data_IF_048015507219
#
_entry.id   IF_048015507219
#
_cell.length_a   1.000
_cell.length_b   1.000
_cell.length_c   1.000
_cell.angle_alpha   90.00
_cell.angle_beta   90.00
_cell.angle_gamma   90.00
#
_symmetry.space_group_name_H-M   'P 1'
#
loop_
_entity.id
_entity.type
_entity.pdbx_description
1 polymer ?
#
# COMPACT_ATOMS: atom_id res chain seq x y z
N UNK A 1 -5.71 2.21 -12.36
CA UNK A 1 -4.58 0.81 -11.10
C UNK A 1 -3.36 1.44 -10.98
N UNK A 2 -2.81 1.95 -9.88
CA UNK A 2 -1.44 2.36 -9.54
C UNK A 2 -0.31 0.93 -9.39
N UNK A 3 0.29 1.04 -9.98
CA UNK A 3 1.13 0.04 -10.23
C UNK A 3 2.17 0.02 -9.53
N UNK A 4 3.04 -1.23 -8.98
CA UNK A 4 4.52 -0.97 -8.41
C UNK A 4 5.42 -2.04 -8.79
N UNK A 5 6.29 -2.02 -8.78
CA UNK A 5 7.23 -3.21 -8.69
C UNK A 5 7.41 -3.64 -7.45
N UNK A 6 8.08 -4.91 -7.30
CA UNK A 6 8.55 -5.84 -5.64
C UNK A 6 8.98 -4.90 -5.07
N UNK A 7 10.38 -4.14 -5.15
CA UNK A 7 11.18 -3.38 -4.71
C UNK A 7 9.96 -1.87 -4.45
N UNK A 8 9.27 -1.36 -4.91
CA UNK A 8 8.58 -0.16 -4.64
C UNK A 8 7.20 -0.75 -3.67
N UNK A 9 6.52 -1.89 -3.75
CA UNK A 9 5.47 -2.03 -3.28
C UNK A 9 6.21 -2.51 -1.76
N UNK A 10 7.22 -2.94 -1.33
CA UNK A 10 7.84 -3.22 0.03
C UNK A 10 8.37 -2.36 0.33
N UNK A 11 8.88 -1.35 -0.38
CA UNK A 11 9.36 0.07 0.18
C UNK A 11 8.21 0.83 0.91
N UNK A 12 7.24 0.81 -0.10
CA UNK A 12 5.66 1.39 0.11
C UNK A 12 4.69 1.08 1.61
N UNK A 13 5.20 -0.50 1.38
CA UNK A 13 4.64 -0.83 2.73
C UNK A 13 5.59 -0.36 4.02
N UNK A 14 6.42 -0.26 3.93
CA UNK A 14 8.02 0.22 5.29
C UNK A 14 7.10 1.60 5.54
N UNK A 15 6.71 2.75 4.52
CA UNK A 15 6.40 4.18 5.07
C UNK A 15 5.16 3.86 5.28
N UNK A 16 4.04 2.93 5.15
CA UNK A 16 2.70 2.59 5.86
C UNK A 16 2.86 2.60 7.11
N UNK A 17 3.96 1.20 8.04
CA UNK A 17 4.18 1.29 8.89
C UNK A 17 4.65 2.61 9.27
N UNK A 18 5.26 3.12 9.04
CA UNK A 18 6.39 4.29 9.83
C UNK A 18 5.32 5.43 10.03
N UNK A 19 3.84 5.30 9.31
CA UNK A 19 2.77 6.20 9.42
C UNK A 19 3.21 8.31 9.16
N UNK A 20 4.35 8.01 8.22
CA UNK A 20 5.20 9.12 7.52
C UNK A 20 5.60 8.84 6.56
N UNK A 21 4.80 9.33 5.67
CA UNK A 21 4.90 8.90 4.20
C UNK A 21 6.08 9.74 3.67
N UNK A 22 7.65 8.94 3.16
CA UNK A 22 8.83 9.72 2.76
C UNK A 22 8.40 10.13 1.52
N UNK A 23 7.76 9.79 0.64
CA UNK A 23 7.19 9.94 -0.72
C UNK A 23 8.61 9.48 -1.37
N UNK A 24 9.83 7.95 -1.72
CA UNK A 24 10.62 7.95 -1.75
C UNK A 24 10.73 6.12 -2.51
N UNK A 25 9.00 5.56 -2.06
CA UNK A 25 9.06 4.15 -2.51
C UNK A 25 9.14 4.41 -4.20
N UNK A 26 8.82 5.40 -4.57
CA UNK A 26 9.13 5.44 -6.49
C UNK A 26 7.67 4.86 -7.00
N UNK A 27 6.76 4.44 -6.44
CA UNK A 27 5.21 4.33 -7.35
C UNK A 27 4.41 5.25 -6.76
N UNK A 28 4.43 6.18 -5.55
CA UNK A 28 3.35 6.94 -5.01
C UNK A 28 4.02 8.22 -3.96
N UNK A 29 3.17 9.37 -4.49
CA UNK A 29 3.00 10.26 -3.59
C UNK A 29 2.08 10.64 -2.52
N UNK A 30 2.27 10.71 -1.36
CA UNK A 30 1.07 10.67 -0.38
C UNK A 30 1.43 12.64 -0.12
N UNK A 31 0.11 12.83 -0.24
CA UNK A 31 -0.35 14.30 1.03
C UNK A 31 -1.05 14.10 1.73
N UNK A 32 -0.66 14.20 3.30
CA UNK A 32 -1.57 13.64 4.36
C UNK A 32 -2.48 15.12 4.69
N UNK A 33 -3.77 14.98 4.16
CA UNK A 33 -4.53 15.58 4.34
C UNK A 33 -5.35 16.16 5.70
N UNK A 34 -6.29 16.75 6.05
CA UNK A 34 -6.76 17.07 7.68
C UNK A 34 -7.54 15.91 8.16
N UNK A 35 -7.12 15.87 9.69
CA UNK A 35 -7.14 14.87 10.77
C UNK A 35 -6.94 13.39 9.89
N UNK A 36 -5.89 13.15 9.26
CA UNK A 36 -5.11 12.11 9.13
C UNK A 36 -5.45 11.32 7.63
N UNK A 37 -6.68 12.08 6.88
CA UNK A 37 -7.04 11.48 5.58
C UNK A 37 -5.38 11.27 4.72
N UNK A 38 -5.35 10.63 3.96
CA UNK A 38 -4.00 10.72 2.63
C UNK A 38 -4.68 10.49 1.44
N UNK A 39 -4.13 11.13 0.70
CA UNK A 39 -4.29 11.20 -1.06
C UNK A 39 -3.16 11.22 -1.26
N UNK A 40 -2.94 9.57 -1.96
CA UNK A 40 -2.08 8.82 -2.82
C UNK A 40 -1.98 9.02 -4.35
N UNK A 41 -1.24 9.56 -4.65
CA UNK A 41 -1.02 9.99 -6.17
C UNK A 41 -0.08 9.07 -6.49
N UNK A 42 -0.24 8.37 -7.82
CA UNK A 42 0.55 7.85 -8.79
C UNK A 42 1.86 8.36 -8.83
N UNK A 43 2.60 8.70 -9.19
CA UNK A 43 3.74 9.32 -9.94
C UNK A 43 4.43 8.69 -11.50
N UNK A 44 3.14 7.79 -11.98
CA UNK A 44 3.54 7.21 -13.58
C UNK A 44 2.43 7.75 -13.84
N UNK A 45 0.89 7.75 -13.10
CA UNK A 45 -0.23 8.44 -14.20
C UNK A 45 -0.96 9.33 -13.42
N UNK A 46 -2.22 9.80 -13.37
CA UNK A 46 -2.71 10.74 -13.19
C UNK A 46 -3.91 10.44 -11.63
N UNK A 47 -3.69 9.09 -11.74
CA UNK A 47 -4.63 8.05 -10.96
C UNK A 47 -4.39 8.83 -9.42
N UNK A 48 -5.24 8.76 -8.37
CA UNK A 48 -5.24 9.13 -6.79
C UNK A 48 -6.65 8.27 -6.10
N UNK A 49 -5.71 7.48 -5.17
CA UNK A 49 -6.71 7.00 -4.05
C UNK A 49 -7.16 7.99 -3.16
N UNK A 50 -8.39 8.22 -2.21
CA UNK A 50 -8.33 8.98 -1.35
C UNK A 50 -8.87 7.86 -0.29
N UNK A 51 -7.92 8.02 0.87
CA UNK A 51 -8.47 7.19 2.72
C UNK A 51 -8.75 8.36 2.92
N UNK A 52 -9.63 8.01 3.62
CA UNK A 52 -9.79 8.59 5.42
C UNK A 52 -9.38 8.10 6.25
N UNK A 53 -9.27 9.28 7.76
CA UNK A 53 -8.04 8.68 8.66
C UNK A 53 -8.32 6.93 8.86
N UNK A 54 -9.67 6.55 9.07
CA UNK A 54 -10.13 5.08 9.81
C UNK A 54 -9.64 4.24 8.40
N UNK A 55 -9.44 4.53 7.28
CA UNK A 55 -9.03 3.81 6.12
C UNK A 55 -7.33 3.79 6.28
N UNK A 56 -6.86 4.93 6.41
CA UNK A 56 -5.43 4.50 6.52
C UNK A 56 -4.96 3.33 7.73
N UNK A 57 -5.65 3.97 9.02
CA UNK A 57 -5.32 3.16 10.01
C UNK A 57 -5.72 1.23 9.69
N UNK A 58 -7.15 1.32 9.34
CA UNK A 58 -7.00 -0.07 8.23
C UNK A 58 -6.30 -0.97 7.75
N UNK A 59 -5.69 0.19 6.50
CA UNK A 59 -5.18 -0.10 5.91
C UNK A 59 -3.44 -0.49 6.62
N UNK A 60 -2.73 -0.07 7.55
CA UNK A 60 -1.24 0.17 8.25
C UNK A 60 -1.70 -1.40 8.75
N UNK A 61 -3.01 -1.78 9.78
CA UNK A 61 -3.31 -3.14 10.22
C UNK A 61 -3.02 -4.18 9.36
N UNK A 62 -3.65 -4.16 7.99
CA UNK A 62 -3.14 -5.13 7.88
C UNK A 62 -1.96 -5.43 6.99
N UNK A 63 -0.97 -4.12 6.73
CA UNK A 63 -0.11 -4.20 6.07
C UNK A 63 1.45 -4.80 7.55
N UNK A 64 1.01 -4.49 8.76
CA UNK A 64 1.85 -4.81 10.29
C UNK A 64 1.03 -6.69 9.92
N UNK A 65 -0.19 -7.14 9.75
CA UNK A 65 -0.74 -8.66 10.33
C UNK A 65 0.26 -9.13 9.10
N UNK A 66 0.90 -8.47 8.04
CA UNK A 66 1.41 -9.40 7.11
C UNK A 66 0.59 -9.58 5.79
N UNK A 67 -1.03 -9.45 5.59
CA UNK A 67 -2.05 -9.19 4.46
C UNK A 67 -1.59 -8.98 3.07
N UNK A 68 -0.35 -8.05 3.01
CA UNK A 68 -0.16 -7.23 1.62
C UNK A 68 1.59 -7.95 1.52
N UNK A 69 2.16 -8.54 2.17
CA UNK A 69 3.38 -9.23 2.47
C UNK A 69 3.46 -10.39 0.45
N UNK A 70 4.00 -9.95 -0.46
CA UNK A 70 4.03 -10.31 -1.60
C UNK A 70 4.15 -11.87 -1.90
N UNK A 71 5.19 -12.10 -0.81
CA UNK A 71 5.57 -13.90 -0.87
C UNK A 71 3.77 -14.73 0.11
N UNK A 72 3.23 -14.08 0.87
CA UNK A 72 2.39 -14.47 1.72
C UNK A 72 0.64 -14.36 0.15
N UNK A 73 1.18 -13.25 -0.28
CA UNK A 73 0.11 -13.16 -1.47
C UNK A 73 0.06 -14.03 -2.57
N UNK A 74 1.24 -14.44 -2.53
CA UNK A 74 1.90 -15.31 -3.91
C UNK A 74 1.33 -16.89 -3.44
N UNK A 75 1.17 -17.18 -1.87
CA UNK A 75 1.59 -18.49 -1.32
C UNK A 75 0.11 -18.97 -1.62
N UNK A 76 -0.93 -18.00 -1.16
CA UNK A 76 -2.60 -18.08 -0.74
C UNK A 76 -2.78 -17.97 -2.33
N UNK A 77 -2.32 -17.39 -3.13
CA UNK A 77 -3.06 -17.83 -4.82
C UNK A 77 -2.43 -19.15 -5.15
N UNK A 78 -1.26 -19.86 -4.70
CA UNK A 78 -1.11 -20.23 -5.50
C UNK A 78 -2.28 -21.80 -4.36
N UNK A 79 -2.29 -22.00 -2.73
CA UNK A 79 -3.23 -22.75 -2.64
C UNK A 79 -4.72 -22.35 -3.10
N UNK A 80 -5.06 -22.11 -3.68
CA UNK A 80 -6.73 -21.45 -4.30
C UNK A 80 -6.42 -21.95 -5.66
N UNK A 81 -5.19 -22.05 -6.09
CA UNK A 81 -5.02 -22.66 -7.63
C UNK A 81 -5.01 -24.38 -7.60
N UNK A 82 -4.45 -24.12 -6.26
CA UNK A 82 -4.46 -25.99 -6.34
C UNK A 82 -5.89 -26.85 -5.73
N UNK A 83 -6.61 -25.69 -5.55
CA UNK A 83 -8.26 -26.37 -4.70
C UNK A 83 -9.03 -26.04 -5.78
N UNK A 84 -8.75 -26.03 -6.69
CA UNK A 84 -9.85 -25.51 -7.81
C UNK A 84 -9.75 -27.07 -9.41
#
# INVERSE_FOLDING_TARGET
MIAFTPTEWSSWLTEVVRETPSNTNGAVEVVVGVQGSWIVHSTRTAEQILFSHGEVEAFRHGVLAGEFDRDAMLNDAGLLAQAS
#
